data_IF_403553691062
#
_entry.id   IF_403553691062
#
_cell.length_a   1.000
_cell.length_b   1.000
_cell.length_c   1.000
_cell.angle_alpha   90.00
_cell.angle_beta   90.00
_cell.angle_gamma   90.00
#
_symmetry.space_group_name_H-M   'P 1'
#
loop_
_entity.id
_entity.type
_entity.pdbx_description
1 polymer ?
#
# COMPACT_ATOMS: atom_id res chain seq x y z
N UNK A 1 -18.73 14.40 -0.56
CA UNK A 1 -17.48 13.39 -1.03
C UNK A 1 -16.40 14.17 -1.85
N UNK A 2 -14.80 14.20 -1.33
CA UNK A 2 -14.42 15.39 -1.95
C UNK A 2 -12.96 15.57 -1.15
N UNK A 3 -12.55 14.40 -0.40
CA UNK A 3 -11.37 15.33 0.53
C UNK A 3 -10.28 13.98 -0.43
N UNK A 4 -9.28 14.68 -0.50
CA UNK A 4 -8.24 13.67 -1.11
C UNK A 4 -8.06 12.34 -0.62
N UNK A 5 -8.13 11.96 0.14
CA UNK A 5 -7.96 10.93 0.94
C UNK A 5 -8.86 10.37 1.86
N UNK A 6 -8.81 8.96 2.50
CA UNK A 6 -9.91 8.62 3.94
C UNK A 6 -8.84 8.03 5.02
N UNK A 7 -9.28 8.43 6.07
CA UNK A 7 -8.78 7.52 7.01
C UNK A 7 -9.52 6.78 7.49
N UNK A 8 -8.96 5.29 8.06
CA UNK A 8 -9.97 4.18 8.39
C UNK A 8 -10.41 4.89 9.81
N UNK A 9 -11.98 4.23 10.09
CA UNK A 9 -12.82 4.49 11.11
C UNK A 9 -12.15 3.41 12.15
N UNK A 10 -11.96 2.56 12.08
CA UNK A 10 -11.16 1.62 12.50
C UNK A 10 -10.24 0.59 12.39
N UNK A 11 -9.45 0.59 13.27
CA UNK A 11 -8.25 -0.60 13.08
C UNK A 11 -8.19 -1.88 14.13
N UNK A 12 -7.87 -2.98 13.71
CA UNK A 12 -7.86 -4.01 14.54
C UNK A 12 -6.61 -5.00 13.71
N UNK A 13 -5.71 -5.74 14.69
CA UNK A 13 -4.79 -6.23 14.18
C UNK A 13 -4.31 -7.46 15.44
N UNK A 14 -3.68 -8.32 14.88
CA UNK A 14 -2.49 -9.76 15.49
C UNK A 14 -1.11 -9.57 15.01
N UNK A 15 -0.34 -10.13 15.70
CA UNK A 15 1.11 -10.25 15.48
C UNK A 15 1.54 -11.31 16.57
N UNK A 16 2.77 -11.93 15.77
CA UNK A 16 3.48 -12.33 16.50
C UNK A 16 5.06 -11.92 16.59
N UNK A 17 5.35 -11.72 18.16
CA UNK A 17 6.34 -10.86 18.52
C UNK A 17 7.36 -11.96 18.94
N UNK A 18 8.41 -11.88 17.56
CA UNK A 18 9.69 -12.70 17.81
C UNK A 18 10.82 -11.79 19.30
N UNK A 19 11.84 -13.08 19.22
CA UNK A 19 13.04 -13.06 20.39
C UNK A 19 13.35 -11.10 20.76
N UNK A 20 13.45 -10.46 19.42
CA UNK A 20 14.08 -9.20 19.63
C UNK A 20 13.12 -8.36 20.28
N UNK A 21 11.50 -8.77 20.15
CA UNK A 21 10.09 -8.05 20.46
C UNK A 21 9.85 -7.41 19.26
N UNK A 22 10.29 -7.23 18.51
CA UNK A 22 9.62 -7.01 16.70
C UNK A 22 8.46 -8.02 16.27
N UNK A 23 7.51 -7.33 15.63
CA UNK A 23 6.75 -8.09 14.85
C UNK A 23 7.56 -9.03 13.72
N UNK A 24 7.28 -10.47 13.98
CA UNK A 24 8.25 -11.05 12.50
C UNK A 24 7.05 -11.32 11.60
N UNK A 25 5.85 -11.12 11.84
CA UNK A 25 4.56 -11.36 11.07
C UNK A 25 3.39 -10.84 11.71
N UNK A 26 2.50 -10.03 11.03
CA UNK A 26 1.28 -9.08 11.54
C UNK A 26 0.02 -9.52 10.31
N UNK A 27 -1.32 -9.42 10.97
CA UNK A 27 -1.88 -8.75 9.78
C UNK A 27 -3.44 -7.72 10.39
N UNK A 28 -3.68 -6.93 10.08
CA UNK A 28 -4.87 -5.72 9.81
C UNK A 28 -6.24 -5.97 9.16
N UNK A 29 -7.13 -5.88 9.97
CA UNK A 29 -8.45 -5.04 9.48
C UNK A 29 -8.52 -3.67 9.62
N UNK A 30 -8.72 -2.60 8.57
CA UNK A 30 -8.92 -1.43 8.75
C UNK A 30 -10.57 -1.19 7.75
N UNK A 31 -11.28 -0.54 8.74
CA UNK A 31 -12.39 -0.31 8.33
C UNK A 31 -12.86 1.49 7.63
N UNK A 32 -13.43 1.53 6.77
CA UNK A 32 -13.08 2.54 5.88
C UNK A 32 -14.19 3.18 5.76
N UNK A 33 -14.73 4.37 6.01
CA UNK A 33 -16.37 4.99 5.67
C UNK A 33 -16.66 4.78 3.81
N UNK A 34 -18.03 4.40 4.05
CA UNK A 34 -18.49 3.68 2.70
C UNK A 34 -18.61 2.47 2.47
N UNK A 35 -18.15 1.71 3.85
CA UNK A 35 -18.13 0.25 3.58
C UNK A 35 -17.15 -0.74 3.14
N UNK A 36 -15.82 0.20 3.16
CA UNK A 36 -14.73 -0.10 2.38
C UNK A 36 -14.06 -0.65 3.65
N UNK A 37 -13.39 -2.20 3.35
CA UNK A 37 -13.14 -2.89 4.15
C UNK A 37 -11.12 -2.97 4.03
N UNK A 38 -10.49 -2.85 4.13
CA UNK A 38 -9.11 -3.68 3.96
C UNK A 38 -8.29 -4.46 4.95
N UNK A 39 -7.82 -5.56 4.19
CA UNK A 39 -7.24 -6.43 4.79
C UNK A 39 -5.51 -6.33 4.62
N UNK A 40 -4.66 -6.27 5.30
CA UNK A 40 -3.28 -6.28 5.53
C UNK A 40 -2.21 -7.39 5.99
N UNK A 41 -1.39 -8.09 5.56
CA UNK A 41 -0.69 -9.17 5.93
C UNK A 41 1.12 -8.80 5.77
N UNK A 42 2.15 -8.68 6.66
CA UNK A 42 3.05 -8.35 6.39
C UNK A 42 3.95 -9.53 6.87
N UNK A 43 5.53 -9.54 6.91
CA UNK A 43 6.13 -10.76 7.63
C UNK A 43 7.20 -10.50 6.93
N UNK A 44 8.46 -10.62 8.06
CA UNK A 44 9.80 -10.74 7.90
C UNK A 44 10.27 -12.29 7.87
N UNK A 45 9.55 -13.47 8.10
CA UNK A 45 9.88 -14.50 8.35
C UNK A 45 9.09 -15.71 7.67
N UNK A 46 7.66 -15.37 7.15
CA UNK A 46 6.85 -16.04 6.18
C UNK A 46 7.12 -14.99 4.74
N UNK A 47 7.05 -16.52 3.90
CA UNK A 47 6.85 -16.22 2.51
C UNK A 47 5.50 -16.07 2.02
N UNK A 48 4.87 -15.05 1.35
CA UNK A 48 3.33 -14.35 1.48
C UNK A 48 3.45 -14.29 0.17
N UNK A 49 2.35 -14.03 -0.27
CA UNK A 49 1.59 -13.43 -1.62
C UNK A 49 2.18 -12.15 -1.45
N UNK A 50 3.05 -11.56 -2.30
CA UNK A 50 3.42 -10.08 -2.15
C UNK A 50 2.26 -9.36 -3.59
N UNK A 51 0.69 -9.05 -3.20
CA UNK A 51 0.22 -8.58 -4.10
C UNK A 51 -1.00 -7.84 -3.46
N UNK A 52 -1.58 -6.95 -4.09
CA UNK A 52 -2.66 -5.87 -3.75
C UNK A 52 -3.66 -6.30 -4.48
N UNK A 53 -4.67 -6.45 -3.88
CA UNK A 53 -5.86 -7.22 -4.49
C UNK A 53 -7.24 -6.23 -4.22
N UNK A 54 -7.94 -5.52 -5.00
CA UNK A 54 -8.85 -4.69 -4.88
C UNK A 54 -10.27 -5.15 -5.21
N UNK A 55 -10.99 -5.43 -4.72
CA UNK A 55 -12.05 -6.17 -4.94
C UNK A 55 -13.94 -5.32 -5.07
N UNK A 56 -14.87 -5.46 -6.14
CA UNK A 56 -15.87 -4.86 -6.43
C UNK A 56 -16.49 -5.97 -6.76
N UNK A 57 -18.31 -5.54 -6.87
CA UNK A 57 -19.39 -6.48 -7.34
C UNK A 57 -19.17 -6.40 -9.16
N UNK A 58 -18.04 -5.81 -9.30
CA UNK A 58 -17.82 -6.59 -11.21
C UNK A 58 -16.44 -6.70 -11.29
N UNK A 59 -16.05 -7.22 -10.31
CA UNK A 59 -15.12 -8.34 -10.44
C UNK A 59 -13.78 -7.52 -9.53
N UNK A 60 -12.51 -8.07 -10.23
CA UNK A 60 -11.29 -7.57 -9.22
C UNK A 60 -10.14 -6.33 -9.65
N UNK A 61 -9.04 -6.38 -9.22
CA UNK A 61 -8.04 -5.44 -9.89
C UNK A 61 -6.74 -6.43 -8.78
N UNK A 62 -5.96 -6.86 -9.85
CA UNK A 62 -4.94 -7.52 -9.18
C UNK A 62 -3.43 -7.05 -9.68
N UNK A 63 -2.67 -6.59 -8.67
CA UNK A 63 -1.22 -5.76 -9.01
C UNK A 63 -0.12 -6.84 -8.20
N UNK A 64 0.52 -7.98 -8.52
CA UNK A 64 1.77 -8.71 -8.46
C UNK A 64 2.58 -7.56 -7.62
N UNK A 65 3.60 -7.81 -7.06
CA UNK A 65 4.93 -7.61 -6.46
C UNK A 65 4.14 -5.75 -6.60
N UNK A 66 3.44 -4.97 -5.70
CA UNK A 66 2.80 -4.16 -6.23
C UNK A 66 4.02 -2.85 -5.57
N UNK A 67 5.08 -2.94 -4.69
CA UNK A 67 5.82 -2.44 -4.47
C UNK A 67 6.92 -1.93 -5.53
N UNK A 68 7.18 -2.86 -6.51
CA UNK A 68 7.94 -2.97 -7.33
C UNK A 68 7.21 -2.83 -8.58
N UNK A 69 7.19 -1.66 -9.04
CA UNK A 69 6.65 -0.54 -10.26
C UNK A 69 6.44 -1.44 -11.77
N UNK A 70 7.80 -1.90 -11.56
CA UNK A 70 8.14 -2.86 -12.69
C UNK A 70 8.04 -4.65 -12.30
N UNK A 71 7.24 -4.77 -11.13
CA UNK A 71 7.04 -6.50 -11.01
C UNK A 71 8.41 -7.00 -10.71
N UNK A 72 9.72 -6.90 -10.23
CA UNK A 72 10.13 -7.30 -9.78
C UNK A 72 11.62 -6.35 -8.94
N UNK A 73 12.34 -6.63 -8.25
CA UNK A 73 13.47 -5.71 -7.90
C UNK A 73 14.65 -5.27 -8.91
N UNK A 74 15.34 -5.96 -9.76
CA UNK A 74 16.27 -5.93 -10.98
C UNK A 74 15.44 -5.59 -12.50
N UNK A 75 14.26 -5.70 -12.43
CA UNK A 75 13.38 -4.73 -13.83
C UNK A 75 12.85 -6.33 -14.37
N UNK A 76 10.96 -5.76 -14.41
CA UNK A 76 10.23 -6.94 -15.16
C UNK A 76 9.51 -5.82 -15.36
N UNK A 77 8.10 -6.48 -15.73
CA UNK A 77 6.82 -5.34 -16.66
C UNK A 77 6.03 -5.90 -15.81
N UNK A 78 5.62 -4.88 -14.98
CA UNK A 78 4.87 -4.33 -13.85
C UNK A 78 3.68 -4.51 -14.61
N UNK A 79 2.63 -5.55 -14.08
CA UNK A 79 0.82 -5.63 -14.64
C UNK A 79 0.27 -5.46 -13.71
N UNK A 80 -0.84 -5.14 -14.47
CA UNK A 80 -2.02 -4.67 -13.58
C UNK A 80 -3.12 -5.86 -14.19
N UNK A 81 -3.54 -6.49 -13.45
CA UNK A 81 -4.97 -7.89 -14.14
C UNK A 81 -6.29 -7.21 -13.63
N UNK A 82 -7.03 -6.79 -14.77
CA UNK A 82 -8.32 -6.47 -14.44
C UNK A 82 -9.09 -8.22 -14.75
N UNK A 83 -9.80 -8.56 -14.30
CA UNK A 83 -10.88 -9.40 -13.48
C UNK A 83 -12.28 -9.60 -13.64
N UNK A 84 -12.92 -9.08 -14.49
CA UNK A 84 -14.20 -9.02 -14.74
C UNK A 84 -15.08 -10.71 -14.31
N UNK A 85 -16.51 -10.36 -13.65
CA UNK A 85 -17.03 -11.92 -12.95
C UNK A 85 -17.80 -12.07 -14.74
N UNK A 86 -17.40 -13.68 -14.20
CA UNK A 86 -17.35 -14.32 -15.68
C UNK A 86 -16.34 -14.89 -16.33
N UNK A 87 -14.54 -14.44 -16.11
CA UNK A 87 -13.63 -15.28 -16.49
C UNK A 87 -12.87 -13.99 -17.21
N UNK A 88 -13.20 -12.54 -18.04
CA UNK A 88 -12.70 -12.40 -18.90
C UNK A 88 -11.27 -11.66 -17.89
N UNK A 89 -9.99 -11.98 -18.42
CA UNK A 89 -8.79 -11.42 -17.41
C UNK A 89 -8.20 -10.59 -18.66
N UNK A 90 -8.27 -9.48 -18.42
CA UNK A 90 -7.41 -8.62 -19.08
C UNK A 90 -6.21 -7.85 -18.50
N UNK A 91 -4.91 -7.92 -18.77
CA UNK A 91 -3.31 -7.98 -18.16
C UNK A 91 -3.06 -6.92 -19.19
N UNK A 92 -2.95 -5.56 -17.86
CA UNK A 92 -2.31 -4.06 -18.87
C UNK A 92 -0.82 -4.25 -18.11
N UNK A 93 0.32 -4.08 -19.09
CA UNK A 93 1.38 -4.14 -19.18
C UNK A 93 1.40 -2.57 -18.86
N UNK A 94 2.50 -1.63 -17.69
CA UNK A 94 3.10 -0.71 -17.16
C UNK A 94 4.39 -1.16 -18.23
N UNK A 95 4.58 -0.75 -19.64
CA UNK A 95 5.84 -0.95 -19.95
C UNK A 95 6.95 0.11 -19.46
N UNK A 96 6.94 0.50 -18.21
CA UNK A 96 7.92 1.24 -17.78
C UNK A 96 9.28 0.71 -17.39
N UNK A 97 10.51 1.44 -18.06
CA UNK A 97 11.73 0.84 -17.94
C UNK A 97 12.77 1.62 -17.04
N UNK A 98 12.20 2.84 -16.14
CA UNK A 98 12.76 3.75 -15.56
C UNK A 98 12.97 2.39 -13.81
N UNK A 99 13.80 3.01 -13.19
CA UNK A 99 13.92 2.18 -11.96
C UNK A 99 13.10 3.20 -10.50
N UNK A 100 12.27 2.40 -10.11
CA UNK A 100 11.07 2.71 -9.09
C UNK A 100 11.53 4.21 -8.03
N UNK A 101 12.82 3.98 -7.58
CA UNK A 101 12.88 5.31 -7.32
C UNK A 101 13.48 6.37 -8.02
N UNK A 102 13.05 6.16 -8.96
CA UNK A 102 13.65 7.41 -10.16
C UNK A 102 11.84 8.57 -9.91
N UNK A 103 10.91 7.71 -9.87
CA UNK A 103 10.03 8.71 -9.84
C UNK A 103 9.72 9.17 -8.71
N UNK A 104 10.01 8.36 -7.39
CA UNK A 104 10.55 9.38 -6.05
C UNK A 104 11.13 10.91 -6.34
N UNK A 105 12.31 11.01 -7.14
CA UNK A 105 13.11 11.64 -7.22
C UNK A 105 12.64 12.77 -8.29
N UNK A 106 11.83 12.70 -8.61
CA UNK A 106 11.45 13.45 -10.36
C UNK A 106 10.13 13.63 -9.64
N UNK A 107 9.33 13.41 -8.51
CA UNK A 107 8.28 13.82 -7.77
C UNK A 107 9.21 15.12 -6.21
N UNK A 108 9.95 14.60 -6.50
CA UNK A 108 10.73 15.60 -5.34
C UNK A 108 11.23 16.93 -6.40
N UNK A 109 11.88 16.37 -7.22
CA UNK A 109 12.64 17.45 -8.12
C UNK A 109 11.60 18.77 -8.36
N UNK A 110 10.38 18.06 -8.98
CA UNK A 110 8.97 18.48 -9.45
C UNK A 110 8.57 19.52 -8.22
N UNK A 111 8.43 18.92 -6.71
CA UNK A 111 8.14 19.88 -6.54
C UNK A 111 9.04 21.28 -5.29
N UNK A 112 10.36 20.71 -5.36
CA UNK A 112 11.24 21.84 -5.13
C UNK A 112 11.43 23.08 -6.29
N UNK A 113 11.32 22.46 -7.50
CA UNK A 113 11.39 23.83 -8.43
C UNK A 113 10.25 24.27 -8.34
N UNK A 114 8.91 24.02 -8.26
CA UNK A 114 7.89 24.73 -8.24
C UNK A 114 7.30 25.34 -7.29
N UNK A 115 8.53 25.22 -6.09
CA UNK A 115 8.46 25.47 -4.68
C UNK A 115 7.50 25.23 -3.56
N UNK A 116 7.34 23.89 -3.30
CA UNK A 116 5.77 23.45 -2.64
C UNK A 116 6.75 22.55 -1.90
N UNK A 117 5.99 22.26 -0.67
CA UNK A 117 6.69 21.87 0.56
C UNK A 117 6.35 20.00 0.26
N UNK A 118 5.51 19.32 -0.49
CA UNK A 118 4.68 17.85 -0.37
C UNK A 118 4.22 18.24 -2.04
N UNK A 119 4.21 17.26 -2.30
CA UNK A 119 4.23 16.58 -3.84
C UNK A 119 2.56 16.78 -4.43
N UNK A 120 2.39 17.14 -5.31
CA UNK A 120 1.11 17.52 -6.17
C UNK A 120 0.28 16.01 -6.37
N UNK A 121 -0.94 15.79 -6.56
CA UNK A 121 -1.72 14.63 -6.36
C UNK A 121 -0.77 14.14 -8.14
N UNK A 122 -0.84 13.07 -8.02
CA UNK A 122 -0.66 11.48 -7.70
C UNK A 122 0.17 11.87 -6.26
N UNK A 123 0.83 11.89 -6.07
CA UNK A 123 1.83 12.23 -5.10
C UNK A 123 1.34 12.22 -3.52
N UNK A 124 2.29 11.73 -2.77
CA UNK A 124 1.62 11.68 -1.29
C UNK A 124 1.61 13.22 -0.39
N UNK A 125 0.60 13.59 0.05
CA UNK A 125 0.90 14.94 1.04
C UNK A 125 1.39 14.55 2.11
N UNK A 126 1.89 15.60 3.28
CA UNK A 126 2.04 15.35 4.71
C UNK A 126 0.77 14.91 5.14
N UNK A 127 -0.65 15.71 4.99
CA UNK A 127 -1.81 14.71 5.60
C UNK A 127 -1.98 13.09 5.10
N UNK A 128 -1.47 12.76 4.16
CA UNK A 128 -1.50 11.58 3.77
C UNK A 128 -0.03 10.85 4.12
N UNK A 129 0.91 11.16 4.82
CA UNK A 129 1.56 10.97 5.55
C UNK A 129 1.71 10.26 7.26
N UNK A 130 1.01 11.35 7.84
CA UNK A 130 0.83 11.25 9.42
C UNK A 130 -0.63 10.30 8.92
N UNK A 131 -1.29 10.20 8.07
CA UNK A 131 -2.82 9.22 8.09
C UNK A 131 -1.87 7.84 8.07
N UNK A 132 -1.11 7.89 7.34
CA UNK A 132 -0.52 6.16 7.51
C UNK A 132 0.36 6.13 8.36
N UNK A 133 0.90 7.10 9.20
CA UNK A 133 1.25 6.66 10.79
C UNK A 133 0.59 6.27 11.77
N UNK A 134 -0.56 7.43 11.48
CA UNK A 134 -1.62 7.34 12.94
C UNK A 134 -1.74 5.91 12.63
N UNK A 135 -2.37 5.01 11.64
CA UNK A 135 -3.03 3.37 11.17
C UNK A 135 -1.67 2.95 12.49
N UNK A 136 -0.26 2.82 11.34
CA UNK A 136 0.31 1.77 12.26
C UNK A 136 0.81 2.13 13.51
N UNK A 137 0.48 2.91 13.93
CA UNK A 137 0.26 3.37 15.58
C UNK A 137 -0.45 2.57 16.58
N UNK A 138 -2.03 2.82 15.74
CA UNK A 138 -3.04 2.43 16.10
C UNK A 138 -2.76 0.93 16.22
N UNK A 139 -2.49 -0.17 15.23
CA UNK A 139 -1.92 -1.58 15.38
C UNK A 139 -1.33 -1.56 16.17
N UNK A 140 0.15 -1.28 16.23
CA UNK A 140 1.15 -1.57 16.93
C UNK A 140 0.68 -1.30 18.62
N UNK A 141 -0.40 -0.45 18.81
CA UNK A 141 -0.98 -0.56 20.19
C UNK A 141 -2.26 -1.44 20.53
N UNK A 142 -2.80 -2.00 19.32
CA UNK A 142 -3.56 -3.20 19.07
C UNK A 142 -2.79 -4.55 19.49
N UNK A 143 -1.61 -4.83 19.40
CA UNK A 143 -0.69 -6.00 19.26
C UNK A 143 0.59 -5.41 20.28
N UNK A 144 0.14 -4.80 21.17
CA UNK A 144 1.11 -4.49 22.75
C UNK A 144 2.25 -3.92 21.51
N UNK A 145 2.75 -3.73 20.90
CA UNK A 145 4.36 -3.15 20.25
C UNK A 145 4.73 -2.00 20.79
N UNK A 146 5.91 -1.38 21.49
CA UNK A 146 6.01 -0.53 22.00
C UNK A 146 7.73 -0.30 21.81
N UNK A 147 8.17 1.25 21.28
CA UNK A 147 9.72 1.36 21.53
C UNK A 147 10.22 2.09 22.34
N UNK A 148 11.49 1.51 22.83
CA UNK A 148 12.27 2.53 23.61
C UNK A 148 12.58 3.67 23.23
#
# INVERSE_FOLDING_TARGET
TGLPFTEPDKVVGAAHLGQSGVDEWASALLQFAGGIVAELSCSISLDQDNVLRIFGTKGRIEVPDFWFAGGNRDVGQGRIDLIRAGHARETISVNETRHVYSFEVDGAGEAILAGRQEFAWPGMSWADSLGTLRVLDKWRAAVGLEYE
#
